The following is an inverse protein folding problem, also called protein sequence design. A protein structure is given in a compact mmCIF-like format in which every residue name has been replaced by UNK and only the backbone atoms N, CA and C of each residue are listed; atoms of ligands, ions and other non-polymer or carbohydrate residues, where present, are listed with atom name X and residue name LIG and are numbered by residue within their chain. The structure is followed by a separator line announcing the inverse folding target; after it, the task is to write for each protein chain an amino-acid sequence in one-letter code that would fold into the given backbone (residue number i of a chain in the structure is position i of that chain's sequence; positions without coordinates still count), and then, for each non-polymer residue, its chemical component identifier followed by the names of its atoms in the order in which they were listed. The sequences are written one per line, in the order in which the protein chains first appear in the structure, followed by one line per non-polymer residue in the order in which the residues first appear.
data_IF_337781853839
#
_entry.id   IF_337781853839
#
_cell.length_a   1.000
_cell.length_b   1.000
_cell.length_c   1.000
_cell.angle_alpha   90.00
_cell.angle_beta   90.00
_cell.angle_gamma   90.00
#
_symmetry.space_group_name_H-M   'P 1'
#
loop_
_entity.id
_entity.type
_entity.pdbx_description
1 polymer ?
#
# COMPACT_ATOMS: atom_id res chain seq x y z
N UNK A 1 10.04 -35.98 -34.90
CA UNK A 1 8.54 -35.90 -34.20
C UNK A 1 8.71 -35.28 -32.95
N UNK A 2 9.29 -35.38 -32.03
CA UNK A 2 9.33 -35.88 -30.61
C UNK A 2 9.98 -34.44 -30.22
N UNK A 3 11.19 -33.95 -31.12
CA UNK A 3 11.75 -32.64 -30.25
C UNK A 3 10.56 -31.27 -30.74
N UNK A 4 10.09 -31.59 -31.66
CA UNK A 4 9.07 -29.92 -32.04
C UNK A 4 8.11 -30.19 -30.98
N UNK A 5 7.53 -31.25 -30.85
CA UNK A 5 6.51 -31.10 -29.72
C UNK A 5 6.92 -30.44 -28.31
N UNK A 6 8.36 -31.16 -27.91
CA UNK A 6 9.02 -30.03 -26.43
C UNK A 6 8.89 -28.58 -27.09
N UNK A 7 9.22 -28.32 -27.99
CA UNK A 7 9.70 -27.11 -28.38
C UNK A 7 8.04 -26.36 -28.44
N UNK A 8 7.15 -26.81 -29.07
CA UNK A 8 5.70 -26.22 -28.58
C UNK A 8 4.97 -26.04 -27.52
N UNK A 9 5.64 -27.30 -26.76
CA UNK A 9 4.63 -27.21 -25.34
C UNK A 9 5.90 -26.15 -24.23
N UNK A 10 6.86 -25.86 -24.74
CA UNK A 10 7.57 -24.66 -23.60
C UNK A 10 7.24 -23.56 -23.98
N UNK A 11 6.88 -23.52 -25.33
CA UNK A 11 6.38 -21.94 -25.87
C UNK A 11 5.03 -21.85 -25.20
N UNK A 12 4.13 -22.64 -25.48
CA UNK A 12 2.82 -22.29 -24.81
C UNK A 12 2.92 -22.22 -23.37
N UNK A 13 3.82 -23.27 -22.49
CA UNK A 13 4.05 -22.41 -21.51
C UNK A 13 4.36 -21.25 -20.74
N UNK A 14 5.76 -20.96 -21.64
CA UNK A 14 6.01 -19.47 -21.88
C UNK A 14 5.50 -18.82 -21.85
N UNK A 15 4.35 -18.56 -22.58
CA UNK A 15 3.09 -17.39 -23.10
C UNK A 15 2.49 -17.80 -21.96
N UNK A 16 1.59 -18.84 -21.29
CA UNK A 16 1.02 -19.17 -20.20
C UNK A 16 1.49 -18.27 -18.84
N UNK A 17 2.59 -18.34 -18.26
CA UNK A 17 3.38 -17.63 -17.90
C UNK A 17 3.30 -16.30 -18.12
N UNK A 18 3.93 -15.45 -19.09
CA UNK A 18 3.58 -14.54 -19.30
C UNK A 18 2.17 -14.00 -19.17
N UNK A 19 1.21 -14.43 -19.49
CA UNK A 19 -0.39 -14.29 -19.43
C UNK A 19 -1.00 -14.66 -18.07
N UNK A 20 0.30 -15.09 -17.44
CA UNK A 20 -0.71 -15.36 -15.65
C UNK A 20 -0.16 -14.05 -15.07
N UNK A 21 1.09 -12.75 -15.42
CA UNK A 21 0.91 -11.65 -14.88
C UNK A 21 0.41 -11.24 -14.07
N UNK A 22 0.46 -10.48 -13.15
CA UNK A 22 -0.71 -10.22 -12.29
C UNK A 22 -0.95 -8.69 -12.64
N UNK A 23 -2.38 -8.40 -12.91
CA UNK A 23 -2.37 -7.45 -13.81
C UNK A 23 -2.70 -6.48 -12.66
N UNK A 24 -1.95 -5.05 -12.89
CA UNK A 24 -2.40 -4.07 -11.78
C UNK A 24 -3.19 -3.14 -12.49
N UNK A 25 -3.56 -2.42 -11.78
CA UNK A 25 -4.55 -1.42 -11.88
C UNK A 25 -3.46 -0.12 -12.02
N UNK A 26 -3.86 1.13 -12.60
CA UNK A 26 -3.54 2.21 -12.48
C UNK A 26 -4.82 3.36 -11.15
N UNK A 27 -4.26 3.61 -9.90
CA UNK A 27 -5.09 4.44 -9.26
C UNK A 27 -4.22 6.14 -9.40
N UNK A 28 -4.87 7.33 -10.35
CA UNK A 28 -4.26 8.36 -10.40
C UNK A 28 -5.14 9.38 -8.92
N UNK A 29 -4.04 9.77 -8.29
CA UNK A 29 -4.43 10.56 -6.78
C UNK A 29 -3.68 11.74 -6.71
N UNK A 30 -4.52 12.97 -7.00
CA UNK A 30 -3.77 14.56 -6.82
C UNK A 30 -4.36 15.23 -6.12
N UNK A 31 -3.30 15.47 -5.55
CA UNK A 31 -4.22 16.86 -4.27
C UNK A 31 -3.32 17.56 -4.83
N UNK A 32 -3.55 19.47 -3.70
CA UNK A 32 -2.71 20.28 -3.90
C UNK A 32 -0.96 20.34 -3.65
N UNK A 33 -0.38 19.08 -3.14
CA UNK A 33 0.38 18.97 -2.05
C UNK A 33 1.76 18.01 -3.30
N UNK A 34 0.76 17.19 -3.16
CA UNK A 34 1.24 16.07 -4.47
C UNK A 34 0.47 15.01 -5.83
N UNK A 35 1.16 14.12 -5.94
CA UNK A 35 0.78 13.71 -7.44
C UNK A 35 1.28 11.91 -6.95
N UNK A 36 0.36 11.24 -7.55
CA UNK A 36 0.66 9.92 -7.26
C UNK A 36 -0.13 9.21 -8.05
N UNK A 37 0.69 8.06 -9.04
CA UNK A 37 -0.17 7.09 -9.97
C UNK A 37 0.65 5.80 -9.09
N UNK A 38 -0.29 5.22 -8.66
CA UNK A 38 -0.58 3.97 -8.16
C UNK A 38 -0.49 2.93 -8.71
N UNK A 39 0.40 2.10 -9.25
CA UNK A 39 0.01 0.42 -9.73
C UNK A 39 -0.24 -0.23 -8.34
N UNK A 40 -1.96 -0.93 -8.29
CA UNK A 40 -2.57 -1.84 -6.94
C UNK A 40 -2.62 -2.86 -7.87
N UNK A 41 -2.71 -4.33 -7.34
CA UNK A 41 -2.94 -5.17 -7.92
C UNK A 41 -4.37 -5.53 -8.04
N UNK A 42 -5.66 -5.16 -6.93
CA UNK A 42 -6.96 -4.51 -7.28
C UNK A 42 -7.17 -3.24 -7.62
N UNK A 43 -8.41 -3.43 -8.63
CA UNK A 43 -8.90 -2.33 -8.94
C UNK A 43 -9.44 -1.52 -7.58
N UNK A 44 -9.01 -0.46 -7.39
CA UNK A 44 -10.09 -0.15 -6.49
C UNK A 44 -10.72 1.76 -6.54
N UNK A 45 -12.11 2.33 -5.49
CA UNK A 45 -12.99 3.24 -6.31
C UNK A 45 -12.21 3.83 -4.57
N UNK A 46 -13.03 5.04 -4.51
CA UNK A 46 -12.92 6.07 -3.90
C UNK A 46 -14.45 6.11 -2.92
N UNK A 47 -14.40 5.70 -1.66
CA UNK A 47 -15.76 5.31 -0.95
C UNK A 47 -16.04 6.68 -0.33
N UNK A 48 -14.96 7.13 0.76
CA UNK A 48 -15.38 8.37 1.43
C UNK A 48 -14.09 9.38 1.06
N UNK A 49 -14.45 10.77 1.34
CA UNK A 49 -13.66 11.75 1.87
C UNK A 49 -14.27 12.25 2.85
N UNK A 50 -13.67 12.94 4.11
CA UNK A 50 -13.79 13.54 5.02
C UNK A 50 -12.49 14.40 5.74
N UNK A 51 -12.83 15.42 5.21
CA UNK A 51 -11.69 16.73 5.17
C UNK A 51 -10.52 16.58 5.06
N UNK A 52 -9.51 15.97 5.63
CA UNK A 52 -7.85 15.34 5.04
C UNK A 52 -7.59 13.91 4.31
N UNK A 53 -8.94 13.56 4.91
CA UNK A 53 -8.94 11.80 4.83
C UNK A 53 -9.81 11.56 3.70
N UNK A 54 -9.17 10.69 2.56
CA UNK A 54 -9.94 9.68 1.40
C UNK A 54 -9.15 7.83 2.03
N UNK A 55 -10.44 7.60 1.73
CA UNK A 55 -10.64 6.27 1.65
C UNK A 55 -10.88 5.56 0.55
N UNK A 56 -10.09 4.29 0.06
CA UNK A 56 -10.10 3.93 -1.39
C UNK A 56 -10.47 2.79 -0.60
N UNK A 57 -11.65 1.93 -1.56
CA UNK A 57 -11.36 0.18 -1.56
C UNK A 57 -11.71 -0.37 -2.74
N UNK A 58 -11.36 -1.71 -2.44
CA UNK A 58 -11.33 -2.87 -3.76
C UNK A 58 -12.35 -2.76 -4.02
N UNK A 59 -12.72 -2.65 -5.51
CA UNK A 59 -14.07 -3.14 -6.45
C UNK A 59 -14.19 -4.76 -6.06
N UNK A 60 -15.20 -5.06 -5.88
CA UNK A 60 -15.77 -6.70 -5.46
C UNK A 60 -16.58 -7.21 -5.71
N UNK A 61 -16.95 -8.23 -6.36
CA UNK A 61 -18.87 -8.04 -6.27
C UNK A 61 -19.00 -9.51 -5.55
N UNK A 62 -18.23 -9.87 -4.84
CA UNK A 62 -18.65 -10.83 -3.52
C UNK A 62 -18.56 -9.67 -2.37
N UNK A 63 -19.57 -9.84 -1.89
CA UNK A 63 -20.21 -8.91 -0.74
C UNK A 63 -19.85 -9.45 0.50
N UNK A 64 -19.43 -10.79 0.70
CA UNK A 64 -18.80 -11.60 1.83
C UNK A 64 -17.29 -11.61 1.64
N UNK A 65 -16.14 -11.06 0.53
CA UNK A 65 -15.09 -10.46 0.45
C UNK A 65 -14.39 -9.92 1.79
N UNK A 66 -13.51 -10.24 2.42
CA UNK A 66 -12.43 -8.95 2.57
C UNK A 66 -11.92 -8.12 1.78
N UNK A 67 -12.21 -7.28 1.72
CA UNK A 67 -11.84 -6.27 0.58
C UNK A 67 -10.60 -5.34 1.18
N UNK A 68 -9.38 -5.61 -0.27
CA UNK A 68 -8.41 -4.33 0.00
C UNK A 68 -8.37 -2.81 0.42
N UNK A 69 -8.53 -2.60 1.48
CA UNK A 69 -8.34 -0.99 1.23
C UNK A 69 -6.88 0.00 1.39
N UNK A 70 -7.25 1.00 1.12
CA UNK A 70 -6.22 2.30 1.23
C UNK A 70 -6.95 3.21 1.88
N UNK A 71 -6.00 4.21 2.97
CA UNK A 71 -6.42 5.11 3.71
C UNK A 71 -5.21 6.37 3.71
N UNK A 72 -5.76 7.44 2.53
CA UNK A 72 -4.64 8.53 2.90
C UNK A 72 -5.13 9.60 3.38
N UNK A 73 -4.63 10.19 4.11
CA UNK A 73 -4.72 10.95 5.51
C UNK A 73 -3.73 12.47 5.63
N UNK A 74 -3.98 13.22 6.11
CA UNK A 74 -3.00 14.70 6.09
C UNK A 74 -3.29 15.56 7.37
N UNK A 75 -2.84 15.31 8.03
CA UNK A 75 -2.66 16.14 9.60
C UNK A 75 -1.21 16.36 10.09
N UNK A 76 -1.36 17.57 11.24
CA UNK A 76 -0.06 18.05 11.58
C UNK A 76 0.12 17.14 12.85
N UNK A 77 1.25 16.71 12.94
CA UNK A 77 1.68 15.79 14.22
C UNK A 77 2.64 17.10 15.40
N UNK A 78 2.23 16.88 16.66
CA UNK A 78 3.34 17.31 17.53
C UNK A 78 3.84 16.27 18.16
N UNK A 79 4.38 14.81 17.75
CA UNK A 79 5.23 14.24 18.42
C UNK A 79 6.29 13.59 16.79
N UNK A 80 7.45 12.80 17.23
CA UNK A 80 8.18 12.32 16.36
C UNK A 80 7.85 11.38 15.34
N UNK A 81 7.52 11.65 13.80
CA UNK A 81 7.18 11.00 13.49
C UNK A 81 6.85 9.11 13.39
N UNK A 82 8.27 8.65 13.45
CA UNK A 82 8.28 7.31 14.28
C UNK A 82 7.81 7.14 15.30
N UNK A 83 7.38 7.77 16.31
CA UNK A 83 6.71 7.62 17.54
C UNK A 83 5.29 7.41 17.84
N UNK A 84 4.62 8.54 16.61
CA UNK A 84 3.40 8.58 15.67
C UNK A 84 3.01 6.84 15.12
N UNK A 85 3.81 6.68 14.57
CA UNK A 85 3.77 5.15 13.91
C UNK A 85 3.70 4.17 15.16
N UNK A 86 4.30 4.41 15.52
CA UNK A 86 4.46 3.12 16.60
C UNK A 86 3.28 3.38 17.76
N UNK A 87 2.76 4.28 18.07
CA UNK A 87 1.60 4.50 19.06
C UNK A 87 0.07 3.82 18.08
N UNK A 88 0.34 4.19 16.93
CA UNK A 88 -0.68 3.69 15.64
C UNK A 88 -0.42 2.15 16.15
N UNK A 89 0.21 1.90 15.90
CA UNK A 89 0.64 -0.31 15.82
C UNK A 89 0.03 -0.21 17.62
N UNK A 90 0.51 0.42 18.32
CA UNK A 90 0.38 -0.18 19.90
C UNK A 90 -0.90 -0.44 19.90
N UNK A 91 -1.84 0.70 19.52
CA UNK A 91 -3.67 0.77 19.82
C UNK A 91 -4.00 -0.40 18.99
N UNK A 92 -3.50 -0.28 17.89
CA UNK A 92 -4.31 -2.13 17.40
C UNK A 92 -3.78 -3.40 18.40
N UNK A 93 -3.09 -3.20 19.10
CA UNK A 93 -2.58 -4.36 20.06
C UNK A 93 -3.33 -4.38 21.12
N UNK A 94 -3.94 -3.17 21.60
CA UNK A 94 -4.75 -2.69 22.88
C UNK A 94 -6.22 -3.12 22.21
N UNK A 95 -6.33 -2.95 21.25
CA UNK A 95 -7.77 -3.81 20.53
C UNK A 95 -7.93 -5.05 20.44
N UNK A 96 -6.47 -5.94 20.78
CA UNK A 96 -6.49 -7.20 20.95
C UNK A 96 -6.29 -7.45 19.37
N UNK A 97 -5.93 -6.82 18.71
CA UNK A 97 -5.35 -7.80 17.56
C UNK A 97 -3.50 -7.97 17.78
N UNK A 98 -3.06 -8.87 17.25
CA UNK A 98 -1.80 -9.74 17.07
C UNK A 98 -1.48 -9.04 16.02
N UNK A 99 -0.07 -8.14 16.17
CA UNK A 99 0.80 -8.17 15.35
C UNK A 99 2.49 -8.96 15.42
N UNK A 100 2.80 -9.13 14.09
CA UNK A 100 4.09 -9.46 13.24
C UNK A 100 4.85 -9.67 12.65
N UNK A 101 5.86 -9.97 12.40
CA UNK A 101 6.63 -9.76 11.07
C UNK A 101 6.99 -8.22 11.03
N UNK A 102 6.80 -7.32 12.18
CA UNK A 102 7.21 -5.88 12.05
C UNK A 102 8.51 -5.43 11.61
N UNK A 103 8.30 -4.53 10.15
CA UNK A 103 9.54 -3.97 9.91
C UNK A 103 9.72 -2.65 9.92
N UNK A 104 10.36 -1.84 9.79
CA UNK A 104 10.73 -0.23 9.73
C UNK A 104 11.35 0.11 8.90
N UNK A 105 11.66 1.08 7.78
CA UNK A 105 12.41 1.54 7.03
C UNK A 105 12.34 2.90 7.01
N UNK A 106 13.56 3.73 7.18
CA UNK A 106 13.45 5.04 7.15
C UNK A 106 14.29 5.00 5.94
N UNK A 107 13.83 6.40 5.26
CA UNK A 107 14.55 6.66 3.52
C UNK A 107 13.92 8.42 3.96
N UNK A 108 14.57 8.81 2.53
CA UNK A 108 13.51 10.11 2.40
C UNK A 108 13.28 10.20 0.83
N UNK A 109 13.06 11.44 0.51
CA UNK A 109 12.32 12.02 -0.89
C UNK A 109 12.51 13.49 -0.73
N UNK A 110 13.73 13.57 -1.92
CA UNK A 110 14.20 14.58 -2.46
C UNK A 110 13.98 15.35 -3.79
N UNK A 111 13.27 16.69 -3.15
CA UNK A 111 12.53 17.31 -4.08
C UNK A 111 14.17 18.18 -4.84
N UNK A 112 13.79 19.18 -5.57
CA UNK A 112 14.89 20.02 -6.41
C UNK A 112 14.51 21.71 -5.23
N UNK A 113 13.89 21.30 -3.65
CA UNK A 113 13.96 22.41 -3.25
C UNK A 113 13.71 22.24 -1.65
N UNK A 114 13.71 20.77 -1.65
CA UNK A 114 12.82 20.11 -0.28
C UNK A 114 13.55 19.05 0.32
N UNK A 115 13.71 18.33 1.49
CA UNK A 115 14.10 17.15 1.49
C UNK A 115 13.11 16.81 2.85
N UNK A 116 12.17 15.46 2.11
CA UNK A 116 11.38 14.92 3.25
C UNK A 116 11.17 13.86 3.20
N UNK A 117 11.71 13.12 5.07
CA UNK A 117 12.02 12.10 5.56
C UNK A 117 10.88 11.49 5.23
N UNK A 118 11.26 10.27 5.23
CA UNK A 118 9.88 9.24 5.25
C UNK A 118 10.19 7.62 5.83
N UNK A 119 9.14 7.07 6.44
CA UNK A 119 9.09 6.06 7.07
C UNK A 119 7.86 5.06 6.67
N UNK A 120 8.57 4.11 6.46
CA UNK A 120 7.43 2.84 5.74
C UNK A 120 7.67 1.67 6.66
N UNK A 121 6.50 1.35 7.55
CA UNK A 121 6.33 0.38 8.61
C UNK A 121 5.59 -0.92 7.65
N UNK A 122 5.62 -2.13 8.26
CA UNK A 122 5.09 -3.32 7.22
C UNK A 122 5.02 -3.76 8.46
N UNK A 123 3.93 -4.47 8.63
CA UNK A 123 3.52 -5.83 9.79
C UNK A 123 2.18 -6.52 8.93
N UNK A 124 1.75 -7.67 9.92
CA UNK A 124 1.35 -8.46 9.83
C UNK A 124 -0.02 -8.45 10.80
N UNK A 125 -1.45 -8.23 10.23
CA UNK A 125 -2.23 -8.14 11.37
C UNK A 125 -3.16 -9.77 11.72
N UNK A 126 -3.41 -10.13 12.70
CA UNK A 126 -4.48 -11.35 13.01
C UNK A 126 -5.43 -10.22 13.81
N UNK A 127 -6.66 -10.23 13.58
CA UNK A 127 -7.92 -9.97 14.40
C UNK A 127 -7.67 -10.87 15.64
N UNK A 128 -9.01 -10.63 16.09
CA UNK A 128 -9.42 -11.33 17.26
C UNK A 128 -9.82 -12.85 16.87
N UNK A 129 -10.58 -12.67 15.41
CA UNK A 129 -11.50 -13.84 15.10
C UNK A 129 -10.37 -14.59 14.15
N UNK A 130 -9.08 -14.37 13.98
CA UNK A 130 -8.15 -15.39 13.59
C UNK A 130 -7.77 -14.42 11.98
N UNK A 131 -8.60 -13.68 11.50
CA UNK A 131 -8.48 -13.45 10.42
C UNK A 131 -6.82 -12.70 10.06
N UNK A 132 -6.19 -13.10 9.25
CA UNK A 132 -4.72 -12.72 8.72
C UNK A 132 -4.62 -11.54 7.95
N UNK A 133 -3.97 -10.16 7.57
CA UNK A 133 -3.79 -9.00 6.96
C UNK A 133 -2.45 -8.77 7.19
N UNK A 134 -2.61 -8.11 5.71
CA UNK A 134 -0.71 -7.57 5.41
C UNK A 134 -1.20 -6.15 5.04
N UNK A 135 -0.08 -5.16 6.35
CA UNK A 135 -0.49 -3.73 6.57
C UNK A 135 0.71 -3.11 5.71
N UNK A 136 0.69 -1.93 5.11
CA UNK A 136 1.83 -1.26 5.14
C UNK A 136 1.24 0.13 5.58
N UNK A 137 2.05 0.93 5.97
CA UNK A 137 2.05 2.45 6.44
C UNK A 137 3.32 3.45 5.97
N UNK A 138 2.71 4.18 4.99
CA UNK A 138 3.64 5.09 4.51
C UNK A 138 3.58 6.45 5.32
N UNK A 139 4.48 7.08 5.81
CA UNK A 139 4.54 8.47 6.30
C UNK A 139 5.75 9.44 5.60
N UNK A 140 4.98 10.57 5.22
CA UNK A 140 6.05 11.92 4.68
C UNK A 140 5.86 12.50 5.47
N UNK A 141 7.03 13.17 5.90
CA UNK A 141 7.08 14.86 6.45
C UNK A 141 7.01 15.80 5.04
N UNK A 142 5.72 16.62 5.23
CA UNK A 142 5.81 17.43 4.57
C UNK A 142 6.34 19.31 5.62
N UNK A 143 6.85 18.84 6.78
CA UNK A 143 7.53 19.94 7.33
C UNK A 143 6.11 20.55 8.43
N UNK A 144 4.65 20.69 8.28
CA UNK A 144 4.02 21.60 8.62
C UNK A 144 3.29 20.47 8.35
N UNK A 145 2.93 19.50 7.64
CA UNK A 145 1.79 18.67 7.80
C UNK A 145 2.59 17.15 7.25
N UNK A 146 1.80 15.83 7.90
CA UNK A 146 2.23 14.43 7.23
C UNK A 146 1.22 14.06 6.36
N UNK A 147 2.29 13.35 5.39
CA UNK A 147 1.12 12.50 4.32
C UNK A 147 1.20 11.19 4.98
N UNK A 148 0.06 10.46 5.50
CA UNK A 148 -0.13 8.99 6.01
C UNK A 148 -0.87 8.08 4.95
N UNK A 149 0.02 7.15 4.24
CA UNK A 149 -0.07 6.16 3.51
C UNK A 149 -0.81 5.21 4.13
N UNK A 150 -1.98 4.29 4.29
CA UNK A 150 -2.10 3.08 5.10
C UNK A 150 -2.61 2.13 4.16
N UNK A 151 -2.09 1.26 3.72
CA UNK A 151 -2.66 -0.26 3.26
C UNK A 151 -3.03 -1.35 3.70
N UNK A 152 -4.13 -2.42 3.74
CA UNK A 152 -4.68 -3.68 4.44
C UNK A 152 -4.85 -4.47 3.06
N UNK A 153 -4.36 -5.15 3.34
CA UNK A 153 -4.88 -6.35 2.04
C UNK A 153 -4.87 -7.91 2.70
N UNK A 154 -5.52 -8.90 2.44
CA UNK A 154 -5.49 -9.97 3.02
C UNK A 154 -4.20 -10.74 2.09
N UNK A 155 -3.45 -10.38 0.98
CA UNK A 155 -2.68 -10.70 0.17
C UNK A 155 -0.96 -10.40 0.13
N UNK A 156 -0.29 -10.57 0.41
CA UNK A 156 0.91 -10.48 0.78
C UNK A 156 1.38 -9.61 -0.81
N UNK A 157 1.34 -10.69 -1.86
CA UNK A 157 1.38 -10.06 -3.07
C UNK A 157 1.18 -8.61 -3.42
N UNK A 158 0.02 -8.05 -3.29
CA UNK A 158 -0.73 -7.12 -2.83
C UNK A 158 0.22 -5.77 -2.11
N UNK A 159 0.11 -6.20 -1.24
CA UNK A 159 0.84 -5.36 -0.42
C UNK A 159 2.28 -4.77 -1.05
N UNK A 160 3.16 -6.26 -1.66
CA UNK A 160 4.31 -5.99 -1.81
C UNK A 160 4.49 -4.66 -2.98
N UNK A 161 3.21 -5.11 -4.23
CA UNK A 161 2.84 -4.00 -5.11
C UNK A 161 2.42 -2.94 -5.06
N UNK A 162 2.17 -2.50 -3.64
CA UNK A 162 1.47 -1.19 -3.07
C UNK A 162 3.11 -0.28 -2.97
N UNK A 163 4.04 -1.22 -1.71
CA UNK A 163 5.25 -0.60 -1.68
C UNK A 163 5.87 -0.40 -2.72
N UNK A 164 5.86 -0.90 -4.09
CA UNK A 164 6.58 -0.38 -5.12
C UNK A 164 6.32 0.48 -5.86
N UNK A 165 4.85 0.62 -5.70
CA UNK A 165 4.04 1.94 -6.42
C UNK A 165 4.50 3.43 -5.52
N UNK A 166 4.89 3.04 -4.40
CA UNK A 166 5.33 4.51 -3.25
C UNK A 166 6.30 5.41 -3.90
N UNK A 167 7.31 4.43 -4.53
CA UNK A 167 8.48 5.50 -5.50
C UNK A 167 7.76 5.88 -6.61
N UNK A 168 6.81 5.97 -6.92
CA UNK A 168 5.88 7.19 -8.19
C UNK A 168 5.28 8.63 -7.46
N UNK A 169 5.61 8.43 -5.91
CA UNK A 169 5.35 9.39 -5.41
C UNK A 169 5.97 10.97 -5.56
N UNK A 170 5.37 11.83 -6.43
CA UNK A 170 5.96 12.92 -6.33
C UNK A 170 5.04 14.04 -6.02
N UNK A 171 5.66 15.42 -5.65
CA UNK A 171 5.54 16.48 -4.72
C UNK A 171 5.25 17.61 -6.00
N UNK A 172 4.28 18.35 -5.95
CA UNK A 172 3.78 19.59 -6.92
C UNK A 172 4.07 20.90 -6.20
N UNK A 173 4.86 21.48 -7.27
CA UNK A 173 5.55 22.72 -6.76
C UNK A 173 4.42 23.84 -6.37
#
# INVERSE_FOLDING_TARGET
MWKTLKWTLITVISLFLIWCGVTTHQLSIKTLDFSWEAELVPEMRRIKTLDQRTTYQEINQDKNAILDSMIIDQFSIEVPLISYMQQSVNQLRLYGYTISQETTKKSSIQTSSSHHPTILKTYSITDPRGLGLYAAQYAIDMQEKVLLISYTSTNKSNRSTFIKSLEKISFIR
#
